data_IF_238277483036
#
_entry.id   IF_238277483036
#
_cell.length_a   1.000
_cell.length_b   1.000
_cell.length_c   1.000
_cell.angle_alpha   90.00
_cell.angle_beta   90.00
_cell.angle_gamma   90.00
#
_symmetry.space_group_name_H-M   'P 1'
#
loop_
_entity.id
_entity.type
_entity.pdbx_description
1 polymer ?
#
# COMPACT_ATOMS: atom_id res chain seq x y z
N UNK A 1 -14.28 9.36 -6.27
CA UNK A 1 -13.32 8.73 -6.44
C UNK A 1 -11.86 8.77 -7.36
N UNK A 2 -11.99 9.02 -8.12
CA UNK A 2 -10.93 9.85 -8.54
C UNK A 2 -9.63 10.62 -7.68
N UNK A 3 -10.38 11.63 -7.21
CA UNK A 3 -9.49 12.43 -5.97
C UNK A 3 -8.60 11.46 -4.98
N UNK A 4 -9.34 10.57 -4.77
CA UNK A 4 -8.82 9.78 -3.82
C UNK A 4 -7.75 8.74 -4.41
N UNK A 5 -8.02 8.03 -5.32
CA UNK A 5 -7.41 7.31 -5.97
C UNK A 5 -6.08 7.59 -6.84
N UNK A 6 -6.30 8.49 -7.41
CA UNK A 6 -5.63 9.18 -8.43
C UNK A 6 -5.80 8.40 -9.95
N UNK A 7 -5.04 7.59 -10.44
CA UNK A 7 -5.55 6.72 -11.31
C UNK A 7 -5.84 5.57 -11.31
N UNK A 8 -7.62 5.88 -12.05
CA UNK A 8 -8.74 4.99 -11.75
C UNK A 8 -9.02 4.19 -12.81
N UNK A 9 -8.94 3.21 -13.15
CA UNK A 9 -9.69 1.72 -14.47
C UNK A 9 -10.94 1.25 -14.47
N UNK A 10 -11.37 2.70 -15.66
CA UNK A 10 -12.98 2.28 -15.79
C UNK A 10 -13.30 0.96 -15.74
N UNK A 11 -12.88 0.17 -15.98
CA UNK A 11 -13.47 -1.09 -15.51
C UNK A 11 -12.69 -1.99 -14.17
N UNK A 12 -12.10 -1.40 -13.23
CA UNK A 12 -12.03 -2.11 -11.85
C UNK A 12 -13.26 -2.67 -11.35
N UNK A 13 -12.94 -2.67 -10.61
CA UNK A 13 -14.24 -3.79 -9.48
C UNK A 13 -15.06 -2.84 -8.88
N UNK A 14 -16.12 -3.48 -8.48
CA UNK A 14 -17.38 -2.98 -7.79
C UNK A 14 -16.71 -2.40 -6.85
N UNK A 15 -15.61 -2.93 -5.61
CA UNK A 15 -14.93 -2.50 -4.10
C UNK A 15 -14.80 -1.07 -4.55
N UNK A 16 -14.35 -0.80 -5.85
CA UNK A 16 -13.40 0.44 -6.34
C UNK A 16 -14.64 1.26 -6.82
N UNK A 17 -15.68 0.78 -7.73
CA UNK A 17 -16.34 2.23 -7.87
C UNK A 17 -18.07 2.28 -7.42
N UNK A 18 -18.27 0.78 -6.43
CA UNK A 18 -19.39 0.95 -5.70
C UNK A 18 -20.17 -0.07 -6.35
N UNK A 19 -20.95 -1.00 -5.70
CA UNK A 19 -22.00 -1.87 -5.64
C UNK A 19 -23.42 -1.40 -6.13
N UNK A 20 -23.95 -0.04 -5.92
CA UNK A 20 -24.95 0.18 -6.29
C UNK A 20 -24.98 1.02 -7.88
N UNK A 21 -23.92 1.04 -8.62
CA UNK A 21 -23.79 1.37 -9.98
C UNK A 21 -23.57 0.95 -11.01
N UNK A 22 -24.61 0.70 -11.48
CA UNK A 22 -24.34 -0.57 -12.62
C UNK A 22 -23.65 -0.05 -13.76
N UNK A 23 -22.60 -1.15 -14.52
CA UNK A 23 -21.65 -0.95 -15.23
C UNK A 23 -21.92 0.10 -16.43
N UNK A 24 -23.16 0.09 -16.91
CA UNK A 24 -23.53 0.77 -18.20
C UNK A 24 -23.77 2.53 -17.77
N UNK A 25 -24.59 2.58 -16.74
CA UNK A 25 -24.92 4.06 -15.92
C UNK A 25 -23.36 4.23 -16.05
N UNK A 26 -21.97 3.77 -14.84
CA UNK A 26 -20.63 3.89 -15.21
C UNK A 26 -19.92 4.54 -16.63
N UNK A 27 -19.99 3.55 -17.40
CA UNK A 27 -19.52 4.83 -18.40
C UNK A 27 -19.67 5.64 -18.83
N UNK A 28 -21.55 5.52 -18.93
CA UNK A 28 -21.94 6.84 -19.53
C UNK A 28 -21.52 8.13 -18.47
N UNK A 29 -21.35 8.00 -17.23
CA UNK A 29 -21.19 9.16 -16.49
C UNK A 29 -19.18 9.14 -16.92
N UNK A 30 -18.95 8.41 -16.99
CA UNK A 30 -17.27 8.47 -17.44
C UNK A 30 -17.05 8.55 -18.43
N UNK A 31 -18.31 8.62 -19.65
CA UNK A 31 -17.95 9.19 -20.50
C UNK A 31 -18.16 11.03 -21.16
N UNK A 32 -18.98 11.29 -20.40
CA UNK A 32 -20.04 12.94 -19.76
C UNK A 32 -18.33 13.47 -19.24
N UNK A 33 -17.61 12.65 -18.06
CA UNK A 33 -17.02 13.75 -17.34
C UNK A 33 -15.95 14.16 -18.26
N UNK A 34 -15.35 13.19 -19.35
CA UNK A 34 -14.47 13.18 -20.04
C UNK A 34 -14.52 14.05 -21.33
N UNK A 35 -15.89 14.31 -22.00
CA UNK A 35 -16.20 15.08 -22.72
C UNK A 35 -16.32 16.79 -22.18
N UNK A 36 -16.15 16.52 -20.90
CA UNK A 36 -16.63 18.26 -19.68
C UNK A 36 -15.29 18.31 -19.86
N UNK A 37 -14.04 17.61 -20.01
CA UNK A 37 -12.98 17.77 -19.64
C UNK A 37 -12.22 17.76 -18.11
N UNK A 38 -13.18 17.02 -17.53
CA UNK A 38 -13.10 17.11 -15.93
C UNK A 38 -12.31 15.58 -15.19
N UNK A 39 -12.40 14.28 -16.70
CA UNK A 39 -11.63 13.36 -16.43
C UNK A 39 -10.60 13.50 -18.02
N UNK A 40 -9.15 13.42 -17.65
CA UNK A 40 -8.56 12.99 -18.82
C UNK A 40 -8.20 11.63 -18.94
N UNK A 41 -8.47 10.69 -20.06
CA UNK A 41 -8.08 9.72 -20.71
C UNK A 41 -6.21 9.69 -20.25
N UNK A 42 -5.53 8.40 -19.96
CA UNK A 42 -4.20 8.20 -19.39
C UNK A 42 -4.20 6.72 -19.93
N UNK A 43 -3.52 6.44 -20.53
CA UNK A 43 -2.75 5.01 -20.70
C UNK A 43 -1.11 4.88 -19.91
N UNK A 44 -1.15 3.82 -19.42
CA UNK A 44 0.29 3.12 -18.81
C UNK A 44 0.01 1.84 -19.15
N UNK A 45 1.32 1.60 -20.30
CA UNK A 45 1.73 0.28 -20.72
C UNK A 45 0.44 -0.32 -21.30
N UNK A 46 -0.18 0.30 -22.00
CA UNK A 46 -1.49 -0.55 -22.44
C UNK A 46 -2.72 -0.59 -21.89
N UNK A 47 -2.35 -0.48 -20.64
CA UNK A 47 -3.83 -0.38 -19.67
C UNK A 47 -4.31 1.25 -19.55
N UNK A 48 -5.77 1.11 -19.82
CA UNK A 48 -6.55 3.20 -19.69
C UNK A 48 -6.77 3.15 -18.29
N UNK A 49 -6.08 4.27 -18.05
CA UNK A 49 -7.22 4.77 -16.53
C UNK A 49 -7.73 5.83 -17.33
N UNK A 50 -8.28 6.59 -16.02
CA UNK A 50 -8.59 8.31 -15.88
C UNK A 50 -8.05 8.61 -14.75
N UNK A 51 -8.05 10.06 -15.23
CA UNK A 51 -6.81 10.64 -14.15
C UNK A 51 -7.78 12.41 -14.27
N UNK A 52 -7.36 13.27 -13.19
CA UNK A 52 -8.26 14.51 -12.50
C UNK A 52 -7.17 15.59 -13.48
N UNK A 53 -7.57 16.23 -14.38
CA UNK A 53 -6.17 17.19 -15.03
C UNK A 53 -5.15 17.37 -13.85
N UNK A 54 -5.63 17.82 -12.36
CA UNK A 54 -5.02 18.52 -11.73
C UNK A 54 -3.68 17.03 -11.24
N UNK A 55 -4.13 15.72 -11.36
CA UNK A 55 -3.34 14.57 -10.98
C UNK A 55 -2.22 14.75 -12.13
N UNK A 56 -2.50 14.68 -13.29
CA UNK A 56 -1.74 14.31 -14.02
C UNK A 56 -0.05 15.93 -14.52
N UNK A 57 -1.11 17.08 -13.74
CA UNK A 57 -0.26 18.07 -14.13
C UNK A 57 0.81 18.16 -12.32
N UNK A 58 0.78 17.05 -12.04
CA UNK A 58 2.16 16.60 -10.70
C UNK A 58 3.19 15.49 -11.44
N UNK A 59 2.54 15.26 -12.54
CA UNK A 59 3.37 14.27 -13.48
C UNK A 59 5.44 14.48 -13.15
N UNK A 60 5.44 15.66 -13.78
CA UNK A 60 6.72 16.66 -13.55
C UNK A 60 7.00 17.13 -12.12
N UNK A 61 6.36 16.84 -10.78
CA UNK A 61 7.06 17.43 -9.72
C UNK A 61 8.36 16.07 -9.55
N UNK A 62 9.13 17.08 -8.56
CA UNK A 62 10.00 16.50 -7.90
C UNK A 62 10.00 15.05 -7.71
N UNK A 63 10.69 13.74 -7.68
CA UNK A 63 10.45 12.52 -7.22
C UNK A 63 9.66 12.54 -5.60
N UNK A 64 9.22 11.89 -5.05
CA UNK A 64 9.42 11.44 -3.34
C UNK A 64 10.12 11.27 -2.89
N UNK A 65 11.35 11.66 -1.57
CA UNK A 65 11.82 11.63 -1.32
C UNK A 65 11.32 10.23 -0.35
N UNK A 66 12.76 9.32 -0.30
CA UNK A 66 12.50 7.31 0.21
C UNK A 66 12.26 8.04 1.63
N UNK A 67 10.30 8.17 1.70
CA UNK A 67 9.19 7.71 2.62
C UNK A 67 8.67 6.10 2.77
N UNK A 68 9.16 5.78 4.03
CA UNK A 68 8.44 4.46 3.86
C UNK A 68 6.87 4.40 4.73
N UNK A 69 6.08 3.74 4.35
CA UNK A 69 4.61 4.19 4.65
C UNK A 69 4.15 2.12 5.04
N UNK A 70 3.46 1.81 6.00
CA UNK A 70 2.85 0.97 5.93
C UNK A 70 1.49 0.93 5.49
N UNK A 71 0.96 0.61 4.58
CA UNK A 71 -0.28 0.19 3.63
C UNK A 71 -1.53 -0.53 4.33
N UNK A 72 -2.55 -0.15 4.67
CA UNK A 72 -3.24 -0.54 5.15
C UNK A 72 -4.40 -1.75 4.05
N UNK A 73 -4.62 -2.68 3.96
CA UNK A 73 -5.73 -3.20 3.21
C UNK A 73 -7.02 -3.00 2.62
N UNK A 74 -7.13 -1.98 2.88
CA UNK A 74 -8.25 -1.18 2.75
C UNK A 74 -8.15 0.16 2.22
N UNK A 75 -6.45 0.72 1.96
CA UNK A 75 -6.13 1.66 1.62
C UNK A 75 -6.79 1.59 0.09
N UNK A 76 -6.85 3.15 0.09
CA UNK A 76 -7.24 3.56 -1.39
C UNK A 76 -5.86 3.37 -2.44
N UNK A 77 -4.79 3.21 -2.35
CA UNK A 77 -3.52 2.87 -3.10
C UNK A 77 -4.06 1.16 -3.81
N UNK A 78 -4.12 0.53 -2.67
CA UNK A 78 -4.30 -0.97 -3.20
C UNK A 78 -5.91 -1.87 -3.35
N UNK A 79 -6.87 -0.64 -3.59
CA UNK A 79 -8.49 -1.09 -3.72
C UNK A 79 -8.67 -1.67 -4.92
N UNK A 80 -7.31 -1.44 -6.51
CA UNK A 80 -7.93 -2.21 -7.87
C UNK A 80 -6.48 -2.63 -7.83
N UNK A 81 -6.54 -4.24 -7.28
CA UNK A 81 -5.45 -5.11 -7.36
C UNK A 81 -4.93 -5.39 -8.75
N UNK A 82 -5.89 -4.83 -9.30
CA UNK A 82 -5.34 -5.15 -10.62
C UNK A 82 -4.69 -4.65 -11.37
N UNK A 83 -5.07 -2.59 -10.78
CA UNK A 83 -4.04 -1.89 -10.97
C UNK A 83 -2.61 -1.76 -10.03
N UNK A 84 -2.65 -2.18 -9.18
CA UNK A 84 -1.49 -2.62 -8.48
C UNK A 84 -0.20 -3.44 -9.14
N UNK A 85 -1.02 -4.42 -9.34
CA UNK A 85 -0.10 -5.58 -10.14
C UNK A 85 0.49 -4.85 -11.40
N UNK A 86 -0.35 -4.29 -12.24
CA UNK A 86 0.02 -3.59 -13.27
C UNK A 86 1.19 -2.51 -13.05
N UNK A 87 0.54 -1.84 -12.14
CA UNK A 87 1.57 -0.31 -12.02
C UNK A 87 2.82 -0.58 -10.87
N UNK A 88 3.33 -1.69 -10.71
CA UNK A 88 4.22 -1.86 -9.41
C UNK A 88 4.70 -3.06 -9.34
N UNK A 89 3.97 -4.24 -10.34
CA UNK A 89 4.46 -5.05 -10.25
C UNK A 89 4.29 -6.21 -8.75
N UNK A 90 3.38 -5.74 -7.98
CA UNK A 90 3.25 -6.49 -6.75
C UNK A 90 1.73 -6.72 -6.79
N UNK A 91 2.03 -8.02 -6.65
CA UNK A 91 0.82 -8.96 -6.08
C UNK A 91 0.17 -8.71 -4.72
N UNK A 92 -1.05 -8.56 -4.36
CA UNK A 92 -1.28 -8.40 -3.32
C UNK A 92 -2.85 -9.22 -3.30
N UNK A 93 -3.08 -9.97 -2.08
CA UNK A 93 -4.26 -10.60 -1.70
C UNK A 93 -4.49 -9.98 -0.22
N UNK A 94 -5.61 -9.83 0.43
CA UNK A 94 -5.91 -9.64 1.53
C UNK A 94 -6.37 -11.04 1.78
N UNK A 95 -6.08 -11.84 2.96
CA UNK A 95 -6.23 -12.91 3.11
C UNK A 95 -7.48 -13.51 4.72
N UNK A 96 -7.86 -12.21 5.24
CA UNK A 96 -8.42 -12.36 6.13
C UNK A 96 -9.57 -13.42 5.95
N UNK A 97 -10.24 -13.77 4.40
CA UNK A 97 -11.15 -14.46 4.27
C UNK A 97 -10.71 -16.11 3.91
N UNK A 98 -9.40 -15.66 3.74
CA UNK A 98 -9.05 -17.04 3.36
C UNK A 98 -9.06 -18.13 4.80
N UNK A 99 -9.05 -19.31 4.47
CA UNK A 99 -8.75 -20.38 5.92
C UNK A 99 -7.29 -20.43 5.78
N UNK A 100 -7.02 -20.72 6.97
CA UNK A 100 -5.74 -20.57 7.56
C UNK A 100 -4.90 -21.36 6.85
N UNK A 101 -4.66 -22.82 6.74
CA UNK A 101 -4.28 -23.86 5.99
C UNK A 101 -3.43 -23.33 4.15
N UNK A 102 -5.35 -22.34 3.59
CA UNK A 102 -4.69 -21.80 2.73
C UNK A 102 -4.12 -20.15 1.83
N UNK A 103 -3.87 -19.99 3.23
CA UNK A 103 -3.33 -18.64 3.39
C UNK A 103 -1.81 -18.42 3.03
N UNK A 104 -0.99 -18.35 2.19
CA UNK A 104 0.10 -17.87 1.67
C UNK A 104 0.80 -16.91 2.63
N UNK A 105 0.79 -15.62 3.15
CA UNK A 105 1.15 -14.97 3.43
C UNK A 105 0.78 -14.40 4.62
N UNK A 106 -0.30 -14.70 5.08
CA UNK A 106 -1.22 -14.51 6.98
C UNK A 106 -2.47 -13.89 7.62
N UNK A 107 -2.84 -13.59 8.07
CA UNK A 107 -4.50 -13.48 8.57
C UNK A 107 -4.27 -11.61 8.14
N UNK A 108 -3.52 -11.11 8.80
CA UNK A 108 -3.61 -9.26 8.25
C UNK A 108 -2.36 -9.04 7.65
N UNK A 109 -1.99 -9.58 6.58
CA UNK A 109 -0.48 -8.78 6.28
C UNK A 109 -0.89 -7.23 5.49
N UNK A 110 0.31 -6.35 6.09
CA UNK A 110 0.19 -4.88 5.34
C UNK A 110 1.56 -4.70 4.21
N UNK A 111 1.00 -4.57 3.10
CA UNK A 111 2.02 -4.08 2.14
C UNK A 111 2.78 -2.81 2.84
N UNK A 112 4.46 -2.34 2.62
CA UNK A 112 5.44 -1.54 3.04
C UNK A 112 5.38 -0.93 1.37
N UNK A 113 5.23 0.47 1.21
CA UNK A 113 5.77 1.18 0.67
C UNK A 113 6.23 2.24 1.00
N UNK A 114 8.18 2.23 -0.32
CA UNK A 114 8.63 3.08 0.33
C UNK A 114 9.23 3.66 -1.94
N UNK A 115 9.19 5.38 -1.29
CA UNK A 115 9.06 6.25 -2.41
C UNK A 115 8.48 6.15 -3.67
N UNK A 116 8.07 5.17 -4.57
CA UNK A 116 7.35 4.90 -5.48
C UNK A 116 6.95 3.88 -5.88
N UNK A 117 6.70 2.48 -4.83
CA UNK A 117 7.29 0.90 -5.27
C UNK A 117 6.53 0.14 -3.95
N UNK A 118 6.26 -0.97 -3.68
CA UNK A 118 6.09 -1.69 -2.89
C UNK A 118 7.42 -2.30 -3.07
N UNK A 119 7.67 -2.51 -1.47
CA UNK A 119 9.45 -3.06 -1.26
C UNK A 119 8.83 -4.23 -0.13
N UNK A 120 8.29 -4.68 0.34
CA UNK A 120 8.04 -5.41 1.73
C UNK A 120 6.54 -5.94 1.88
N UNK A 121 6.27 -6.88 2.52
CA UNK A 121 5.12 -6.98 3.40
C UNK A 121 5.64 -7.43 4.75
N UNK A 122 3.98 -7.56 5.37
CA UNK A 122 4.44 -7.82 6.82
C UNK A 122 3.43 -8.37 7.30
N UNK A 123 3.05 -9.72 8.86
CA UNK A 123 2.26 -10.14 9.51
C UNK A 123 2.66 -9.51 10.54
N UNK A 124 1.86 -8.94 11.56
CA UNK A 124 1.50 -8.65 12.38
C UNK A 124 0.54 -8.23 13.49
N UNK A 125 0.13 -8.18 14.99
CA UNK A 125 -0.85 -7.64 15.85
C UNK A 125 -0.37 -7.46 16.77
N UNK A 126 -0.95 -6.73 17.19
CA UNK A 126 -1.29 -5.86 18.75
C UNK A 126 -1.34 -6.55 19.76
N UNK A 127 -0.55 -7.40 20.77
CA UNK A 127 -1.19 -8.15 21.62
C UNK A 127 -1.07 -7.36 22.93
N UNK A 128 -2.32 -6.89 23.61
CA UNK A 128 -2.17 -6.17 24.41
C UNK A 128 -1.97 -4.89 24.49
N UNK A 129 -0.33 -4.02 24.65
CA UNK A 129 0.12 -2.84 24.35
C UNK A 129 1.73 -3.25 23.79
N UNK A 130 1.72 -4.49 23.15
CA UNK A 130 2.84 -4.77 22.31
C UNK A 130 2.24 -5.16 21.22
N UNK A 131 3.05 -4.15 20.02
CA UNK A 131 3.33 -4.38 18.43
C UNK A 131 3.81 -5.43 18.25
N UNK A 132 3.51 -6.85 17.73
CA UNK A 132 4.83 -8.17 17.64
C UNK A 132 4.09 -8.33 16.34
N UNK A 133 5.76 -8.49 15.61
CA UNK A 133 5.54 -8.85 14.39
C UNK A 133 6.15 -10.33 13.86
N UNK A 134 5.50 -10.79 13.55
CA UNK A 134 5.30 -12.40 13.14
C UNK A 134 6.45 -12.65 11.84
N UNK A 135 6.04 -12.11 11.26
CA UNK A 135 6.64 -12.37 9.85
C UNK A 135 6.93 -11.01 9.25
N UNK A 136 7.92 -10.94 8.26
CA UNK A 136 8.94 -10.08 7.25
C UNK A 136 9.20 -10.36 6.06
N UNK A 137 8.34 -9.99 4.79
CA UNK A 137 9.24 -10.31 3.80
C UNK A 137 9.71 -9.49 2.84
N UNK A 138 10.67 -9.30 2.08
CA UNK A 138 11.54 -8.31 1.37
C UNK A 138 10.72 -8.71 -0.02
N UNK A 139 10.22 -7.77 -0.95
CA UNK A 139 9.88 -8.02 -2.49
C UNK A 139 11.36 -8.87 -2.95
N UNK A 140 11.52 -9.43 -4.13
CA UNK A 140 12.45 -10.24 -4.40
C UNK A 140 13.63 -9.58 -5.00
N UNK A 141 12.96 -8.24 -6.03
CA UNK A 141 13.80 -7.50 -6.45
C UNK A 141 14.38 -5.91 -5.87
N UNK A 142 14.50 -6.26 -4.35
CA UNK A 142 14.53 -5.20 -3.87
C UNK A 142 15.79 -5.40 -2.85
N UNK A 143 16.76 -4.29 -3.36
CA UNK A 143 18.03 -4.05 -2.50
C UNK A 143 17.82 -3.45 -1.89
N UNK A 144 17.74 -4.07 -0.14
CA UNK A 144 17.94 -2.94 1.05
C UNK A 144 18.96 -2.69 1.23
N UNK A 145 19.39 -1.25 1.51
CA UNK A 145 20.23 -0.45 1.52
C UNK A 145 20.06 0.54 3.13
N UNK A 146 20.68 1.27 3.08
CA UNK A 146 20.89 2.09 4.58
C UNK A 146 19.81 3.05 5.04
N UNK A 147 19.51 3.08 3.52
CA UNK A 147 18.44 4.58 3.60
C UNK A 147 16.24 3.88 3.64
N UNK A 148 16.70 2.91 2.91
CA UNK A 148 15.65 2.29 3.23
C UNK A 148 15.57 1.51 4.77
N UNK A 149 16.55 1.47 5.36
CA UNK A 149 16.32 1.13 6.72
C UNK A 149 16.11 2.00 8.01
N UNK A 150 16.66 2.87 7.11
CA UNK A 150 16.79 4.39 8.27
C UNK A 150 14.94 4.79 7.93
N UNK A 151 14.62 4.82 6.73
CA UNK A 151 13.03 4.88 6.74
C UNK A 151 12.04 4.22 7.28
N UNK A 152 12.56 2.79 7.09
CA UNK A 152 12.31 1.75 8.32
C UNK A 152 12.08 1.64 9.79
N UNK A 153 12.75 2.45 10.20
CA UNK A 153 12.91 2.76 11.50
C UNK A 153 12.48 3.91 11.57
N UNK A 154 12.23 4.66 11.19
CA UNK A 154 11.03 5.93 11.17
C UNK A 154 9.23 5.31 11.10
N UNK A 155 8.81 4.70 10.30
CA UNK A 155 7.72 4.17 9.60
C UNK A 155 7.15 2.90 10.81
N UNK A 156 7.93 2.57 11.82
CA UNK A 156 8.21 1.56 12.77
C UNK A 156 7.77 1.96 14.41
N UNK A 157 8.46 3.16 14.22
CA UNK A 157 8.67 4.57 15.16
C UNK A 157 6.64 4.88 15.68
N UNK A 158 6.38 5.73 13.96
CA UNK A 158 4.88 6.16 13.51
C UNK A 158 3.93 5.05 13.94
N UNK A 159 4.67 3.98 13.70
CA UNK A 159 3.30 2.74 13.79
C UNK A 159 3.49 2.29 15.16
N UNK A 160 4.19 2.32 15.93
CA UNK A 160 4.07 2.41 17.44
C UNK A 160 3.28 3.48 17.91
N UNK A 161 3.09 4.60 17.74
CA UNK A 161 2.68 5.92 18.28
C UNK A 161 1.45 5.83 17.77
N UNK A 162 1.11 5.38 16.55
CA UNK A 162 -0.44 5.25 16.33
C UNK A 162 -0.69 4.07 16.68
N UNK A 163 -0.61 3.12 16.90
CA UNK A 163 -1.37 1.41 18.09
C UNK A 163 -1.03 2.01 19.25
N UNK A 164 -1.02 3.40 19.56
CA UNK A 164 -0.72 3.78 21.48
C UNK A 164 0.19 2.23 21.88
N UNK A 165 1.26 1.62 21.25
CA UNK A 165 1.96 0.15 21.63
C UNK A 165 3.12 0.96 22.80
N UNK A 166 3.36 0.47 23.92
CA UNK A 166 4.17 0.80 24.68
C UNK A 166 5.36 -0.13 24.72
N UNK A 167 5.52 -1.54 23.72
CA UNK A 167 6.39 -2.00 23.47
C UNK A 167 6.08 -2.87 21.97
N UNK A 168 7.44 -3.36 21.38
CA UNK A 168 7.49 -3.71 20.48
C UNK A 168 7.90 -5.34 20.08
N UNK A 169 7.51 -6.51 19.93
CA UNK A 169 7.80 -7.96 19.54
C UNK A 169 8.57 -7.96 18.34
N UNK A 170 9.54 -8.68 17.66
CA UNK A 170 9.87 -9.03 17.01
C UNK A 170 10.13 -10.67 16.65
N UNK A 171 9.68 -11.42 16.13
CA UNK A 171 9.81 -13.49 15.70
C UNK A 171 11.41 -13.44 15.55
N UNK A 172 12.07 -14.35 16.18
CA UNK A 172 12.90 -15.02 15.50
C UNK A 172 13.39 -15.13 14.38
N UNK A 173 12.24 -15.56 13.60
CA UNK A 173 12.26 -15.36 12.10
C UNK A 173 11.99 -14.52 11.04
N UNK A 174 11.85 -13.62 11.82
CA UNK A 174 11.73 -12.01 10.68
C UNK A 174 13.54 -11.68 10.56
N UNK A 175 13.21 -11.24 9.15
CA UNK A 175 15.08 -11.20 8.18
C UNK A 175 15.26 -10.00 9.31
N UNK A 176 17.01 -9.92 9.34
CA UNK A 176 18.05 -9.59 10.66
C UNK A 176 17.71 -7.89 10.22
N UNK A 177 17.97 -7.45 8.84
CA UNK A 177 17.77 -5.74 8.84
C UNK A 177 16.34 -5.27 9.12
N UNK A 178 15.55 -5.81 8.92
CA UNK A 178 14.18 -5.65 9.34
C UNK A 178 13.72 -6.00 10.81
N UNK A 179 14.30 -6.63 11.26
CA UNK A 179 14.27 -6.80 12.40
C UNK A 179 14.72 -6.06 13.40
N UNK A 180 16.47 -5.69 12.92
CA UNK A 180 17.02 -4.16 13.55
C UNK A 180 16.67 -2.76 13.76
N UNK A 181 15.82 -2.66 12.24
CA UNK A 181 15.20 -1.05 12.42
C UNK A 181 14.25 -1.38 12.99
N UNK A 182 13.65 -2.10 13.53
CA UNK A 182 12.16 -2.43 14.02
C UNK A 182 12.22 -1.69 15.53
N UNK A 183 13.23 -2.55 15.86
CA UNK A 183 13.80 -3.05 17.47
C UNK A 183 14.36 -1.52 17.49
N UNK A 184 15.41 -0.63 16.90
CA UNK A 184 15.80 0.35 17.13
C UNK A 184 14.51 1.64 17.42
N UNK A 185 13.75 1.63 16.28
CA UNK A 185 12.86 2.14 16.56
C UNK A 185 11.99 2.30 17.80
N UNK A 186 11.71 0.79 18.68
CA UNK A 186 11.20 1.00 19.93
C UNK A 186 12.20 1.64 21.18
N UNK A 187 13.47 1.40 20.63
CA UNK A 187 14.42 2.39 21.72
C UNK A 187 14.54 3.70 21.70
N UNK A 188 14.45 4.50 20.30
CA UNK A 188 14.27 5.77 20.03
C UNK A 188 12.77 6.62 20.70
N UNK A 189 11.31 5.43 20.52
CA UNK A 189 10.44 6.07 20.85
C UNK A 189 9.89 6.01 22.69
N UNK A 190 10.92 5.41 23.26
CA UNK A 190 11.06 5.09 24.59
C UNK A 190 12.16 6.20 25.20
N UNK A 191 12.82 6.84 24.58
CA UNK A 191 13.73 7.75 25.41
C UNK A 191 13.38 9.46 25.12
#
# INVERSE_FOLDING_TARGET
RHRAVGLLRPNASYEVWSMDLPAAARREALSRLVAAGELVPAQVEGVRFHALPETLAKLDAAEPKGRMVFVAPLDQLVWDRKAVAHLFGFDYVWEVYVPEPKRRWGYYVLPVFYGDRFVARFDSRLVGKVWTVYNWWWEADVEVDAGMLEALTLAAGNFLHYLRAEGVGVAPEVEVKARTAILRAASEVAA
#
